data_IF_917677943376
#
_entry.id   IF_917677943376
#
_cell.length_a   1.000
_cell.length_b   1.000
_cell.length_c   1.000
_cell.angle_alpha   90.00
_cell.angle_beta   90.00
_cell.angle_gamma   90.00
#
_symmetry.space_group_name_H-M   'P 1'
#
loop_
_entity.id
_entity.type
_entity.pdbx_description
1 polymer ?
#
# COMPACT_ATOMS: atom_id res chain seq x y z
N UNK A 1 33.40 -26.87 -6.88
CA UNK A 1 33.34 -25.39 -7.53
C UNK A 1 34.01 -24.35 -8.18
N UNK A 2 33.98 -24.85 -9.77
CA UNK A 2 35.36 -24.23 -10.23
C UNK A 2 34.45 -23.31 -11.27
N UNK A 3 33.28 -22.92 -11.39
CA UNK A 3 32.68 -21.84 -12.41
C UNK A 3 32.14 -20.88 -11.28
N UNK A 4 31.85 -20.83 -9.74
CA UNK A 4 31.44 -19.73 -9.20
C UNK A 4 32.79 -18.98 -8.63
N UNK A 5 32.99 -17.66 -8.89
CA UNK A 5 34.01 -17.14 -8.38
C UNK A 5 33.57 -15.96 -7.15
N UNK A 6 34.78 -15.56 -6.29
CA UNK A 6 34.60 -14.12 -5.06
C UNK A 6 34.53 -12.84 -6.47
N UNK A 7 33.63 -12.10 -5.86
CA UNK A 7 33.48 -10.79 -7.13
C UNK A 7 33.97 -9.74 -5.99
N UNK A 8 34.81 -8.85 -6.89
CA UNK A 8 35.30 -7.80 -5.46
C UNK A 8 34.10 -6.69 -5.84
N UNK A 9 32.33 -6.83 -6.51
CA UNK A 9 31.73 -5.88 -6.94
C UNK A 9 31.78 -4.68 -7.76
N UNK A 10 33.28 -4.85 -8.45
CA UNK A 10 33.49 -3.39 -9.49
C UNK A 10 32.65 -3.61 -10.58
N UNK A 11 31.80 -2.79 -11.20
CA UNK A 11 31.17 -3.01 -11.93
C UNK A 11 32.30 -2.66 -13.51
N UNK A 12 30.98 -3.57 -14.34
CA UNK A 12 31.96 -3.62 -15.65
C UNK A 12 31.41 -3.11 -16.50
N UNK A 13 31.92 -2.37 -17.76
CA UNK A 13 31.86 -1.25 -18.72
C UNK A 13 30.57 -2.01 -19.71
N UNK A 14 29.58 -1.24 -19.26
CA UNK A 14 27.78 -1.17 -19.87
C UNK A 14 27.39 -2.63 -18.87
N UNK A 15 27.67 -2.91 -17.85
CA UNK A 15 26.70 -3.30 -16.91
C UNK A 15 25.39 -2.87 -16.52
N UNK A 16 24.12 -3.68 -16.98
CA UNK A 16 23.23 -3.28 -16.30
C UNK A 16 22.70 -4.08 -14.87
N UNK A 17 22.21 -3.22 -13.71
CA UNK A 17 20.95 -4.13 -12.79
C UNK A 17 19.79 -4.03 -13.03
N UNK A 18 19.36 -5.20 -13.54
CA UNK A 18 17.94 -5.96 -14.41
C UNK A 18 16.50 -6.22 -13.10
N UNK A 19 17.49 -7.21 -12.03
CA UNK A 19 16.51 -7.60 -10.82
C UNK A 19 17.51 -8.17 -9.80
N UNK A 20 16.88 -8.27 -9.09
CA UNK A 20 17.24 -8.95 -7.33
C UNK A 20 16.58 -9.29 -6.61
N UNK A 21 16.62 -10.30 -6.46
CA UNK A 21 15.63 -11.60 -5.13
C UNK A 21 16.19 -11.59 -3.84
N UNK A 22 15.73 -11.49 -2.96
CA UNK A 22 16.49 -11.59 -1.56
C UNK A 22 16.08 -13.31 -1.02
N UNK A 23 16.35 -14.01 -0.03
CA UNK A 23 16.35 -15.12 0.54
C UNK A 23 16.44 -16.46 -0.65
N UNK A 24 17.54 -16.29 -1.21
CA UNK A 24 18.13 -17.33 -1.75
C UNK A 24 19.05 -18.13 -1.57
N UNK A 25 19.04 -19.65 -1.14
CA UNK A 25 20.15 -20.00 -0.45
C UNK A 25 20.50 -21.10 -1.72
N UNK A 26 22.16 -21.35 -2.00
CA UNK A 26 22.71 -21.53 -2.84
C UNK A 26 23.01 -23.19 -2.74
N UNK A 27 23.09 -23.86 -3.46
CA UNK A 27 23.21 -25.53 -3.57
C UNK A 27 24.27 -25.92 -4.59
N UNK A 28 24.98 -26.54 -4.11
CA UNK A 28 25.99 -27.33 -4.97
C UNK A 28 25.79 -28.65 -5.09
N UNK A 29 25.28 -29.31 -6.45
CA UNK A 29 24.83 -30.45 -6.63
C UNK A 29 23.43 -30.49 -5.86
N UNK A 30 23.57 -31.45 -4.90
CA UNK A 30 22.33 -31.91 -3.69
C UNK A 30 22.43 -31.83 -2.85
N UNK A 31 23.81 -31.27 -2.23
CA UNK A 31 24.24 -30.63 -0.65
C UNK A 31 24.37 -28.94 -0.42
N UNK A 32 23.29 -28.86 0.66
CA UNK A 32 23.27 -27.44 0.79
C UNK A 32 24.64 -27.04 1.32
N UNK A 33 24.36 -25.65 0.14
CA UNK A 33 26.57 -25.00 0.90
C UNK A 33 25.73 -24.04 2.04
N UNK A 34 26.84 -23.87 2.83
CA UNK A 34 27.16 -22.48 3.70
C UNK A 34 26.59 -21.08 3.34
N UNK A 35 26.11 -21.00 2.23
CA UNK A 35 25.55 -19.81 1.54
C UNK A 35 23.94 -19.29 1.65
N UNK A 36 23.62 -18.88 2.61
CA UNK A 36 22.07 -19.58 3.06
C UNK A 36 21.47 -17.81 3.00
N UNK A 37 19.95 -17.45 2.64
CA UNK A 37 19.06 -16.35 3.13
C UNK A 37 19.97 -15.30 2.02
N UNK A 38 21.17 -15.63 1.21
CA UNK A 38 21.31 -14.70 0.66
C UNK A 38 20.44 -13.44 -0.53
N UNK A 39 21.01 -12.38 -1.19
CA UNK A 39 20.33 -11.83 -2.09
C UNK A 39 21.11 -11.71 -3.55
N UNK A 40 19.97 -12.48 -4.26
CA UNK A 40 20.69 -12.92 -5.86
C UNK A 40 20.63 -12.03 -6.66
N UNK A 41 21.47 -11.21 -7.52
CA UNK A 41 21.47 -10.04 -8.13
C UNK A 41 21.66 -10.79 -9.85
N UNK A 42 20.55 -10.00 -10.94
CA UNK A 42 20.62 -10.53 -11.72
C UNK A 42 21.12 -9.08 -12.76
N UNK A 43 22.47 -9.12 -13.50
CA UNK A 43 22.44 -7.67 -14.11
C UNK A 43 22.60 -8.27 -15.95
N UNK A 44 23.22 -7.45 -16.50
CA UNK A 44 23.58 -7.70 -17.89
C UNK A 44 24.55 -9.13 -18.25
N UNK A 45 25.45 -9.09 -17.55
CA UNK A 45 26.48 -9.66 -17.75
C UNK A 45 27.04 -11.17 -16.77
N UNK A 46 26.27 -10.77 -15.81
CA UNK A 46 26.55 -11.93 -14.41
C UNK A 46 25.48 -12.18 -13.72
N UNK A 47 25.57 -13.28 -12.86
CA UNK A 47 24.95 -13.60 -11.69
C UNK A 47 25.64 -12.74 -10.49
N UNK A 48 25.28 -12.39 -9.59
CA UNK A 48 25.78 -11.86 -7.84
C UNK A 48 24.86 -12.40 -6.82
N UNK A 49 25.41 -13.14 -5.86
CA UNK A 49 25.15 -13.21 -4.90
C UNK A 49 25.73 -12.59 -3.54
N UNK A 50 24.82 -12.33 -2.96
CA UNK A 50 25.10 -11.29 -1.83
C UNK A 50 24.76 -12.20 -0.25
N UNK A 51 25.72 -12.33 0.24
CA UNK A 51 25.74 -12.84 1.65
C UNK A 51 24.56 -11.64 2.76
N UNK A 52 23.52 -12.18 3.48
CA UNK A 52 23.34 -11.49 4.30
C UNK A 52 23.46 -11.07 5.44
N UNK A 53 24.97 -11.80 6.03
CA UNK A 53 25.42 -11.31 7.29
C UNK A 53 26.62 -10.68 7.03
N UNK A 54 27.56 -11.05 5.94
CA UNK A 54 28.78 -10.41 5.73
C UNK A 54 28.59 -9.49 4.21
N UNK A 55 28.84 -8.67 3.97
CA UNK A 55 28.87 -7.73 2.90
C UNK A 55 30.09 -7.83 1.67
N UNK A 56 30.95 -9.00 2.50
CA UNK A 56 32.21 -9.15 2.00
C UNK A 56 31.80 -9.66 0.88
N UNK A 57 30.93 -11.20 1.30
CA UNK A 57 31.07 -12.20 0.89
C UNK A 57 30.20 -11.76 -0.37
N UNK A 58 30.66 -11.89 -1.33
CA UNK A 58 30.15 -12.35 -3.10
C UNK A 58 29.98 -13.00 -3.90
N UNK A 59 29.45 -14.02 -4.05
CA UNK A 59 29.67 -14.83 -5.10
C UNK A 59 29.50 -14.27 -6.53
N UNK A 60 29.89 -14.60 -8.08
CA UNK A 60 29.80 -14.26 -9.15
C UNK A 60 29.81 -15.38 -10.05
N UNK A 61 28.93 -15.75 -11.12
CA UNK A 61 28.79 -16.34 -12.11
C UNK A 61 28.42 -15.82 -13.43
N UNK A 62 29.03 -15.99 -14.37
CA UNK A 62 29.11 -14.96 -15.63
C UNK A 62 27.82 -15.92 -16.41
N UNK A 63 26.92 -15.12 -16.96
CA UNK A 63 26.35 -15.21 -17.77
C UNK A 63 26.51 -16.14 -19.04
N UNK A 64 26.97 -15.91 -19.26
CA UNK A 64 28.20 -16.34 -20.46
C UNK A 64 28.34 -18.17 -20.65
N UNK A 65 28.12 -18.44 -18.92
CA UNK A 65 29.01 -19.70 -18.87
C UNK A 65 27.82 -20.47 -18.24
N UNK A 66 26.45 -19.61 -18.28
CA UNK A 66 25.29 -20.95 -18.57
C UNK A 66 24.56 -21.38 -19.17
N UNK A 67 24.79 -22.68 -19.62
CA UNK A 67 24.07 -23.48 -20.80
C UNK A 67 22.38 -23.06 -21.17
N UNK A 68 21.86 -23.39 -20.08
CA UNK A 68 20.55 -23.25 -19.27
C UNK A 68 20.39 -23.44 -18.39
N UNK A 69 19.10 -23.00 -17.68
CA UNK A 69 18.00 -22.61 -16.42
C UNK A 69 16.89 -23.67 -16.75
N UNK A 70 16.75 -24.05 -15.65
CA UNK A 70 15.74 -25.08 -15.31
C UNK A 70 14.66 -24.78 -14.28
N UNK A 71 13.58 -24.39 -14.12
CA UNK A 71 12.81 -24.35 -12.95
C UNK A 71 12.67 -25.71 -12.30
N UNK A 72 12.69 -26.31 -11.30
CA UNK A 72 12.50 -27.17 -10.79
C UNK A 72 11.92 -26.84 -9.72
N UNK A 73 9.67 -27.31 -10.08
CA UNK A 73 8.89 -27.52 -8.62
C UNK A 73 9.05 -28.56 -8.57
N UNK A 74 9.15 -28.47 -7.29
CA UNK A 74 9.28 -30.43 -6.80
C UNK A 74 7.47 -30.17 -6.27
N UNK A 75 7.35 -31.32 -7.27
CA UNK A 75 5.82 -31.98 -7.26
C UNK A 75 5.93 -33.05 -5.82
N UNK A 76 4.94 -33.18 -5.10
CA UNK A 76 4.74 -33.86 -3.33
C UNK A 76 4.85 -35.44 -4.22
N UNK A 77 6.23 -36.16 -3.91
CA UNK A 77 6.89 -37.03 -3.68
C UNK A 77 5.30 -37.39 -2.39
N UNK A 78 4.38 -38.31 -3.14
CA UNK A 78 3.80 -38.69 -1.79
C UNK A 78 4.19 -39.92 -1.34
N UNK A 79 4.16 -39.88 0.08
CA UNK A 79 3.85 -41.12 1.14
C UNK A 79 5.33 -41.67 1.05
N UNK A 80 6.69 -41.31 2.29
CA UNK A 80 6.93 -41.93 3.33
C UNK A 80 7.87 -41.80 4.38
N UNK A 81 7.69 -41.34 5.93
CA UNK A 81 8.15 -41.54 7.01
C UNK A 81 9.06 -40.07 6.94
N UNK A 82 8.54 -38.90 7.77
CA UNK A 82 9.50 -38.51 9.01
C UNK A 82 10.26 -37.64 8.44
N UNK A 83 10.44 -36.96 7.70
CA UNK A 83 10.85 -35.19 8.03
C UNK A 83 10.30 -34.49 6.99
N UNK A 84 9.59 -33.52 7.60
CA UNK A 84 8.57 -32.57 6.57
C UNK A 84 9.99 -31.28 6.36
N UNK A 85 10.74 -31.68 5.59
CA UNK A 85 12.01 -30.60 4.71
C UNK A 85 10.43 -29.58 4.19
N UNK A 86 10.49 -28.24 4.60
CA UNK A 86 9.97 -27.50 3.69
C UNK A 86 10.12 -27.50 1.98
N UNK A 87 9.42 -28.06 1.48
CA UNK A 87 9.88 -28.14 0.21
C UNK A 87 9.97 -26.11 -0.63
N UNK A 88 11.01 -25.38 -1.11
CA UNK A 88 11.02 -24.52 -1.87
C UNK A 88 11.00 -24.18 -3.31
N UNK A 89 10.83 -23.80 -4.09
CA UNK A 89 11.06 -23.93 -5.48
C UNK A 89 12.57 -23.78 -6.07
N UNK A 90 13.14 -24.39 -6.66
CA UNK A 90 14.71 -24.37 -7.25
C UNK A 90 14.88 -23.77 -8.61
N UNK A 91 16.08 -23.56 -9.02
CA UNK A 91 16.38 -23.04 -10.10
C UNK A 91 17.60 -23.58 -10.25
N UNK A 92 17.64 -24.59 -11.41
CA UNK A 92 19.35 -25.65 -11.54
C UNK A 92 19.63 -24.62 -12.83
N UNK A 93 20.91 -24.16 -12.84
CA UNK A 93 21.75 -23.61 -13.70
C UNK A 93 22.38 -24.53 -14.57
N UNK A 94 22.61 -25.34 -15.55
CA UNK A 94 23.53 -25.82 -16.14
C UNK A 94 24.79 -24.57 -17.26
N UNK A 95 25.85 -25.58 -16.10
CA UNK A 95 27.07 -24.53 -16.61
C UNK A 95 28.08 -24.74 -17.81
N UNK A 96 28.87 -24.23 -18.84
CA UNK A 96 29.41 -25.02 -19.64
C UNK A 96 30.87 -25.34 -19.56
N UNK A 97 31.71 -24.98 -18.47
CA UNK A 97 33.25 -25.55 -18.18
C UNK A 97 33.50 -25.71 -16.78
N UNK A 98 34.29 -27.20 -16.81
CA UNK A 98 35.00 -27.14 -15.80
C UNK A 98 36.69 -27.70 -16.21
N UNK A 99 37.18 -27.11 -15.85
CA UNK A 99 39.25 -27.17 -15.99
C UNK A 99 39.51 -26.41 -15.04
N UNK A 100 40.59 -27.18 -14.27
CA UNK A 100 41.82 -27.30 -14.55
C UNK A 100 42.59 -28.79 -14.45
N UNK A 101 43.00 -29.54 -15.12
CA UNK A 101 44.01 -30.49 -15.03
C UNK A 101 45.38 -30.42 -14.26
N UNK A 102 45.42 -30.85 -12.74
CA UNK A 102 46.89 -31.06 -12.66
C UNK A 102 47.09 -32.16 -11.82
N UNK A 103 46.33 -32.97 -10.89
CA UNK A 103 46.42 -34.10 -9.79
C UNK A 103 45.74 -35.28 -10.42
N UNK A 104 46.10 -36.25 -11.36
CA UNK A 104 46.22 -37.33 -11.17
C UNK A 104 45.80 -38.56 -9.87
N UNK A 105 44.67 -39.08 -9.96
CA UNK A 105 45.03 -40.55 -9.78
C UNK A 105 43.62 -40.37 -8.74
N UNK A 106 43.19 -41.73 -9.50
CA UNK A 106 41.91 -42.51 -9.02
C UNK A 106 40.64 -41.90 -8.45
N UNK A 107 39.88 -42.26 -9.02
CA UNK A 107 38.37 -43.20 -8.86
C UNK A 107 37.26 -42.07 -9.24
N UNK A 108 36.11 -42.79 -9.96
CA UNK A 108 34.17 -42.07 -10.16
C UNK A 108 34.00 -41.17 -10.95
N UNK A 109 33.66 -41.67 -12.04
CA UNK A 109 32.81 -40.95 -12.72
C UNK A 109 31.61 -40.64 -12.16
N UNK A 110 31.14 -39.73 -12.24
CA UNK A 110 30.13 -38.60 -12.32
C UNK A 110 29.72 -37.71 -11.54
N UNK A 111 30.10 -35.97 -12.96
CA UNK A 111 29.01 -35.82 -13.92
C UNK A 111 29.95 -35.30 -15.03
N UNK A 112 29.51 -34.80 -15.96
CA UNK A 112 30.13 -34.23 -17.05
C UNK A 112 30.02 -32.64 -16.91
N UNK A 113 28.65 -32.61 -15.91
CA UNK A 113 28.33 -31.29 -16.20
C UNK A 113 27.94 -30.55 -14.86
N UNK A 114 28.65 -28.89 -14.98
CA UNK A 114 28.38 -28.60 -13.20
C UNK A 114 27.01 -27.90 -13.50
N UNK A 115 26.22 -28.37 -12.16
CA UNK A 115 24.89 -27.71 -11.74
C UNK A 115 25.21 -26.72 -10.67
N UNK A 116 24.51 -25.37 -10.59
CA UNK A 116 24.57 -24.92 -9.30
C UNK A 116 22.50 -25.14 -8.85
N UNK A 117 22.18 -24.79 -8.19
CA UNK A 117 21.02 -24.46 -7.86
C UNK A 117 20.64 -23.32 -6.94
N UNK A 118 19.72 -22.93 -7.29
CA UNK A 118 18.98 -21.89 -5.90
C UNK A 118 17.72 -21.48 -5.83
N UNK A 119 17.57 -21.97 -4.54
CA UNK A 119 16.66 -22.08 -3.87
C UNK A 119 15.65 -20.92 -2.88
N UNK A 120 14.92 -20.33 -3.43
CA UNK A 120 14.11 -19.53 -3.15
C UNK A 120 13.10 -19.71 -1.73
N UNK A 121 13.24 -19.18 -1.15
CA UNK A 121 12.57 -19.07 0.54
C UNK A 121 11.27 -18.19 0.80
N UNK A 122 11.41 -16.59 -0.32
CA UNK A 122 10.13 -16.29 0.04
C UNK A 122 9.27 -15.71 -1.42
N UNK A 123 9.11 -16.96 -2.66
CA UNK A 123 8.77 -16.75 -3.64
C UNK A 123 9.64 -16.10 -4.90
N UNK A 124 9.06 -15.23 -5.87
CA UNK A 124 9.75 -14.42 -6.87
C UNK A 124 10.39 -15.10 -7.87
N UNK A 125 10.76 -16.66 -8.02
CA UNK A 125 11.11 -17.50 -8.24
C UNK A 125 10.92 -17.38 -9.96
N UNK A 126 9.79 -17.99 -10.07
CA UNK A 126 9.09 -17.63 -11.57
C UNK A 126 9.15 -16.02 -12.44
N UNK A 127 9.37 -14.97 -12.09
CA UNK A 127 9.85 -13.90 -12.59
C UNK A 127 11.21 -13.53 -12.49
N UNK A 128 11.95 -14.34 -11.28
CA UNK A 128 13.47 -14.47 -12.00
C UNK A 128 14.32 -15.08 -12.87
N UNK A 129 13.42 -16.31 -12.83
CA UNK A 129 13.32 -16.73 -13.94
C UNK A 129 13.17 -16.62 -15.51
N UNK A 130 12.03 -15.84 -15.63
CA UNK A 130 11.60 -15.38 -16.51
C UNK A 130 13.06 -14.06 -17.10
N UNK A 131 13.10 -13.45 -15.90
CA UNK A 131 14.22 -12.45 -16.71
C UNK A 131 15.36 -12.99 -16.94
N UNK A 132 15.98 -13.97 -16.44
CA UNK A 132 17.14 -14.92 -16.83
C UNK A 132 17.01 -15.43 -18.29
N UNK A 133 15.83 -15.97 -18.48
CA UNK A 133 16.06 -16.10 -20.09
C UNK A 133 15.84 -15.29 -20.62
N UNK A 134 15.15 -14.18 -20.34
CA UNK A 134 15.38 -12.71 -21.10
C UNK A 134 17.03 -12.53 -21.81
N UNK A 135 17.66 -12.63 -20.52
CA UNK A 135 18.98 -12.06 -20.59
C UNK A 135 19.78 -13.45 -21.41
N UNK A 136 19.30 -14.85 -20.79
CA UNK A 136 20.32 -15.83 -22.10
C UNK A 136 19.61 -15.71 -23.43
N UNK A 137 18.78 -15.45 -23.63
CA UNK A 137 17.92 -14.72 -24.99
C UNK A 137 18.97 -13.45 -25.70
N UNK A 138 19.37 -12.56 -24.78
CA UNK A 138 19.60 -11.63 -25.10
C UNK A 138 20.93 -11.18 -25.99
N UNK A 139 22.20 -12.67 -24.97
CA UNK A 139 23.03 -12.69 -24.75
C UNK A 139 24.08 -11.28 -25.17
N UNK A 140 23.63 -10.29 -24.33
CA UNK A 140 24.53 -8.89 -23.89
C UNK A 140 25.99 -9.12 -23.99
N UNK A 141 26.43 -9.87 -23.83
CA UNK A 141 27.90 -10.10 -23.13
C UNK A 141 28.53 -10.89 -24.23
N UNK A 142 27.90 -11.29 -25.04
CA UNK A 142 28.80 -11.47 -26.30
C UNK A 142 28.98 -10.59 -27.24
N UNK A 143 28.11 -9.26 -27.25
CA UNK A 143 28.86 -7.96 -28.08
C UNK A 143 29.99 -7.06 -27.35
N UNK A 144 30.75 -8.06 -26.33
CA UNK A 144 31.95 -7.61 -26.12
C UNK A 144 32.91 -8.68 -26.75
N UNK A 145 32.68 -9.35 -27.37
CA UNK A 145 33.72 -9.85 -27.79
C UNK A 145 34.39 -10.19 -29.27
N UNK A 146 33.60 -9.06 -29.92
CA UNK A 146 34.42 -9.04 -31.14
C UNK A 146 35.08 -7.42 -31.58
N UNK A 147 36.39 -7.34 -30.37
CA UNK A 147 37.04 -6.27 -30.39
C UNK A 147 38.56 -7.24 -30.06
N UNK A 148 38.66 -7.95 -30.82
CA UNK A 148 40.19 -8.12 -32.17
C UNK A 148 40.50 -8.56 -33.22
N UNK A 149 40.75 -8.06 -34.08
CA UNK A 149 41.39 -8.37 -35.39
C UNK A 149 39.85 -8.87 -36.36
N UNK A 150 40.07 -7.78 -36.89
CA UNK A 150 40.25 -7.30 -38.70
C UNK A 150 39.68 -6.22 -38.97
N UNK A 151 40.10 -5.16 -39.42
CA UNK A 151 40.24 -3.55 -39.75
C UNK A 151 38.56 -3.43 -40.59
N UNK A 152 38.32 -2.88 -40.14
CA UNK A 152 37.11 -2.18 -40.84
C UNK A 152 36.69 -0.78 -40.44
N UNK A 153 37.51 0.04 -41.74
CA UNK A 153 37.53 1.58 -41.04
C UNK A 153 36.74 1.98 -40.59
N UNK A 154 37.34 2.80 -38.90
CA UNK A 154 36.81 4.25 -38.81
C UNK A 154 36.45 5.14 -39.89
N UNK A 155 35.58 5.00 -39.92
CA UNK A 155 34.84 6.09 -40.40
C UNK A 155 34.25 7.08 -39.43
N UNK A 156 34.79 8.50 -38.64
CA UNK A 156 34.71 9.33 -38.17
C UNK A 156 33.12 8.89 -37.52
N UNK A 157 32.72 8.61 -36.56
CA UNK A 157 31.25 9.20 -36.09
C UNK A 157 31.63 10.07 -35.24
N UNK A 158 31.97 10.97 -35.70
CA UNK A 158 31.73 12.47 -34.82
C UNK A 158 30.61 12.49 -33.81
N UNK A 159 30.84 13.53 -33.54
CA UNK A 159 29.97 14.16 -32.15
C UNK A 159 28.68 14.12 -32.30
N UNK A 160 28.30 14.68 -33.44
CA UNK A 160 27.35 14.75 -33.97
C UNK A 160 26.05 13.21 -34.52
N UNK A 161 27.05 11.86 -34.55
CA UNK A 161 26.31 10.82 -34.68
C UNK A 161 25.98 10.16 -33.51
N UNK A 162 26.99 10.64 -32.23
CA UNK A 162 26.13 9.91 -30.48
C UNK A 162 25.01 10.67 -30.81
N UNK A 163 24.80 11.77 -30.79
CA UNK A 163 24.22 13.03 -30.49
C UNK A 163 22.66 12.76 -31.43
N UNK A 164 23.17 12.00 -32.74
CA UNK A 164 21.64 11.39 -33.78
C UNK A 164 21.11 9.94 -32.76
N UNK A 165 21.94 9.48 -32.39
CA UNK A 165 21.82 8.09 -31.45
C UNK A 165 20.80 8.03 -30.57
N UNK A 166 21.36 9.03 -29.52
CA UNK A 166 20.51 9.70 -28.93
C UNK A 166 18.93 10.41 -29.18
N UNK A 167 19.35 11.25 -29.89
CA UNK A 167 17.52 11.56 -30.09
C UNK A 167 16.81 10.57 -30.72
N UNK A 168 17.51 10.11 -31.62
CA UNK A 168 16.36 8.74 -32.13
C UNK A 168 16.00 7.48 -30.73
N UNK A 169 16.94 7.78 -29.73
CA UNK A 169 16.29 6.93 -28.29
C UNK A 169 15.12 7.19 -27.73
N UNK A 170 15.76 9.20 -27.59
CA UNK A 170 14.39 8.87 -26.96
C UNK A 170 12.83 9.53 -27.36
N UNK A 171 13.37 9.70 -29.18
CA UNK A 171 12.16 9.66 -30.19
C UNK A 171 11.31 8.23 -30.06
N UNK A 172 12.45 7.40 -30.01
CA UNK A 172 11.25 5.91 -29.62
C UNK A 172 10.96 5.61 -27.90
N UNK A 173 11.50 5.86 -27.68
CA UNK A 173 11.48 5.94 -25.85
C UNK A 173 9.60 6.98 -25.95
N UNK A 174 9.63 8.10 -26.37
CA UNK A 174 8.15 8.96 -26.54
C UNK A 174 7.64 8.13 -27.53
N UNK A 175 7.79 7.67 -28.31
CA UNK A 175 6.82 6.71 -29.51
C UNK A 175 5.97 5.79 -28.07
N UNK A 176 7.16 4.73 -27.58
CA UNK A 176 6.66 3.67 -26.67
C UNK A 176 5.31 4.67 -25.77
N UNK A 177 6.04 5.53 -25.15
CA UNK A 177 5.04 6.33 -24.14
C UNK A 177 3.94 6.74 -24.58
N UNK A 178 3.50 7.47 -25.94
CA UNK A 178 2.39 7.78 -26.27
C UNK A 178 1.95 6.47 -26.82
N UNK A 179 2.40 5.51 -27.01
CA UNK A 179 1.49 4.16 -27.53
C UNK A 179 1.14 3.63 -26.44
N UNK A 180 1.44 3.88 -25.14
CA UNK A 180 0.94 3.03 -24.14
C UNK A 180 -0.24 3.90 -23.31
N UNK A 181 -0.02 5.27 -23.71
CA UNK A 181 -0.86 6.19 -23.05
C UNK A 181 -2.21 5.94 -24.31
N UNK A 182 -1.94 6.27 -25.77
CA UNK A 182 -3.19 5.66 -25.93
C UNK A 182 -3.80 4.15 -25.62
N UNK A 183 -3.32 3.49 -25.03
CA UNK A 183 -3.75 2.24 -24.99
C UNK A 183 -4.60 2.49 -22.95
N UNK A 184 -3.70 2.93 -22.53
CA UNK A 184 -4.52 3.15 -21.46
C UNK A 184 -5.90 4.22 -21.86
N UNK A 185 -5.69 5.46 -22.15
CA UNK A 185 -7.13 5.58 -22.54
C UNK A 185 -8.08 5.20 -23.36
N UNK A 186 -7.64 4.28 -24.43
CA UNK A 186 -8.81 3.43 -24.60
C UNK A 186 -9.44 2.24 -23.46
N UNK A 187 -8.51 2.10 -23.03
CA UNK A 187 -8.86 1.25 -21.50
C UNK A 187 -9.89 2.14 -21.01
N UNK A 188 -9.39 3.77 -20.49
CA UNK A 188 -10.19 4.04 -19.41
C UNK A 188 -11.52 4.91 -20.32
N UNK A 189 -11.50 4.57 -21.43
CA UNK A 189 -12.77 5.28 -23.08
C UNK A 189 -13.92 3.67 -22.02
N UNK A 190 -13.49 2.45 -22.31
CA UNK A 190 -13.64 1.34 -22.32
C UNK A 190 -14.53 1.26 -20.64
N UNK A 191 -13.71 1.71 -19.70
CA UNK A 191 -14.11 1.56 -18.25
C UNK A 191 -15.06 2.79 -17.99
N UNK A 192 -14.93 3.94 -18.75
CA UNK A 192 -16.12 4.71 -18.36
C UNK A 192 -17.53 4.67 -19.09
N UNK A 193 -17.09 3.76 -20.29
CA UNK A 193 -18.52 3.09 -20.64
C UNK A 193 -19.58 2.44 -19.74
N UNK A 194 -18.44 1.42 -19.54
CA UNK A 194 -19.29 0.43 -18.26
C UNK A 194 -19.66 0.90 -17.03
N UNK A 195 -19.13 1.54 -16.33
CA UNK A 195 -19.88 3.32 -15.32
C UNK A 195 -20.28 3.68 -15.66
N UNK A 196 -20.64 4.25 -16.93
CA UNK A 196 -22.16 4.79 -17.61
C UNK A 196 -23.18 3.95 -17.31
N UNK A 197 -22.83 2.99 -18.10
CA UNK A 197 -24.39 1.80 -18.27
C UNK A 197 -24.28 1.09 -16.71
N UNK A 198 -23.41 1.19 -15.54
CA UNK A 198 -23.63 0.70 -14.33
C UNK A 198 -24.58 1.84 -13.45
N UNK A 199 -24.49 3.38 -13.72
CA UNK A 199 -25.02 4.15 -13.29
C UNK A 199 -26.53 4.17 -13.93
N UNK A 200 -26.99 4.29 -14.87
CA UNK A 200 -28.39 3.44 -15.62
C UNK A 200 -29.03 2.21 -15.07
N UNK A 201 -28.26 1.49 -14.39
CA UNK A 201 -28.55 0.58 -14.20
C UNK A 201 -29.47 0.38 -12.52
N UNK A 202 -28.26 0.97 -11.66
CA UNK A 202 -28.40 1.24 -10.40
C UNK A 202 -29.31 2.55 -10.51
N UNK A 203 -29.50 3.27 -11.37
CA UNK A 203 -30.42 4.27 -11.25
C UNK A 203 -32.24 3.74 -11.48
N UNK A 204 -32.19 2.64 -12.55
CA UNK A 204 -33.57 1.35 -12.79
C UNK A 204 -33.92 0.69 -11.36
N UNK A 205 -32.59 0.41 -11.05
CA UNK A 205 -32.95 -0.43 -9.69
C UNK A 205 -33.23 0.26 -8.42
N UNK A 206 -32.85 1.79 -8.31
CA UNK A 206 -33.34 2.43 -7.14
C UNK A 206 -35.00 3.02 -7.39
N UNK A 207 -35.11 3.40 -8.44
CA UNK A 207 -36.44 3.35 -8.98
C UNK A 207 -37.28 2.41 -9.11
N UNK A 208 -36.93 1.46 -9.11
CA UNK A 208 -38.16 -0.18 -9.17
C UNK A 208 -38.04 -0.78 -7.50
N UNK A 209 -37.45 0.04 -6.66
CA UNK A 209 -37.07 -0.52 -4.66
C UNK A 209 -38.18 0.63 -4.31
N UNK A 210 -38.35 1.72 -5.02
CA UNK A 210 -39.21 3.03 -4.69
C UNK A 210 -40.93 2.27 -4.50
N UNK A 211 -40.97 1.42 -5.43
CA UNK A 211 -42.26 0.91 -6.21
C UNK A 211 -42.91 -0.52 -5.17
N UNK A 212 -41.42 -1.17 -4.73
CA UNK A 212 -41.77 -2.69 -3.97
C UNK A 212 -41.39 -2.70 -2.41
N UNK A 213 -42.42 -3.27 -1.72
CA UNK A 213 -41.76 -3.49 -0.50
C UNK A 213 -40.64 -4.31 -0.33
N UNK A 214 -39.78 -3.93 0.94
CA UNK A 214 -38.82 -4.25 1.18
C UNK A 214 -38.24 -5.68 1.35
N UNK A 215 -39.54 -7.01 1.17
CA UNK A 215 -39.28 -8.32 1.36
C UNK A 215 -39.44 -9.20 0.13
N UNK A 216 -39.24 -8.42 -1.45
CA UNK A 216 -39.32 -8.82 -2.69
C UNK A 216 -37.50 -8.31 -3.61
N UNK A 217 -36.60 -8.42 -2.62
CA UNK A 217 -35.64 -7.88 -3.40
C UNK A 217 -34.39 -9.20 -4.05
N UNK A 218 -35.26 -8.90 -5.29
CA UNK A 218 -34.74 -10.71 -5.84
C UNK A 218 -33.09 -10.79 -5.45
N UNK A 219 -32.23 -11.99 -5.31
CA UNK A 219 -31.11 -12.30 -4.68
C UNK A 219 -30.17 -11.66 -6.31
N UNK A 220 -30.31 -11.85 -7.64
CA UNK A 220 -30.09 -11.18 -8.73
C UNK A 220 -29.38 -10.11 -8.38
N UNK A 221 -30.68 -8.99 -7.95
CA UNK A 221 -30.50 -7.70 -7.01
C UNK A 221 -29.33 -7.75 -6.28
N UNK A 222 -29.49 -8.34 -5.25
CA UNK A 222 -28.18 -8.36 -4.06
C UNK A 222 -27.00 -8.59 -4.87
N UNK A 223 -26.73 -9.75 -5.73
CA UNK A 223 -25.75 -10.07 -5.78
C UNK A 223 -24.75 -9.07 -7.20
N UNK A 224 -25.87 -7.88 -7.87
CA UNK A 224 -25.43 -6.94 -8.73
C UNK A 224 -24.85 -5.99 -8.11
N UNK A 225 -25.91 -5.56 -7.00
CA UNK A 225 -25.30 -4.37 -5.85
C UNK A 225 -24.24 -5.05 -5.19
N UNK A 226 -24.03 -6.14 -4.85
CA UNK A 226 -22.13 -6.72 -4.29
C UNK A 226 -20.59 -6.41 -5.39
N UNK A 227 -21.64 -6.52 -6.52
CA UNK A 227 -20.61 -6.32 -7.28
C UNK A 227 -20.16 -5.03 -7.73
N UNK A 228 -21.46 -4.39 -7.46
CA UNK A 228 -21.46 -3.20 -7.66
C UNK A 228 -20.29 -2.18 -6.50
N UNK A 229 -20.78 -2.96 -5.58
CA UNK A 229 -19.78 -2.24 -4.51
C UNK A 229 -18.04 -2.77 -4.20
N UNK A 230 -18.04 -3.89 -5.04
CA UNK A 230 -16.54 -4.35 -5.34
C UNK A 230 -16.08 -3.58 -6.36
N UNK A 231 -16.63 -2.92 -7.44
CA UNK A 231 -16.14 -2.16 -8.14
C UNK A 231 -16.12 -0.77 -7.92
N UNK A 232 -16.90 -0.34 -6.55
CA UNK A 232 -16.51 1.12 -6.29
C UNK A 232 -17.97 1.88 -6.57
N UNK A 233 -19.27 1.62 -6.91
CA UNK A 233 -19.74 1.92 -7.63
C UNK A 233 -20.86 2.37 -6.78
N UNK A 234 -20.80 2.75 -5.55
CA UNK A 234 -21.74 2.96 -5.00
C UNK A 234 -22.54 4.48 -4.79
N UNK A 235 -23.63 4.66 -4.79
CA UNK A 235 -24.64 5.44 -4.94
C UNK A 235 -24.32 6.96 -5.43
N UNK A 236 -24.13 7.09 -6.58
CA UNK A 236 -24.30 8.36 -7.33
C UNK A 236 -23.69 9.68 -6.48
N UNK A 237 -22.15 9.41 -6.32
CA UNK A 237 -21.54 10.49 -5.86
C UNK A 237 -21.59 11.63 -6.38
N UNK A 238 -21.68 12.87 -5.26
CA UNK A 238 -21.45 14.25 -5.86
C UNK A 238 -20.26 13.74 -6.33
N UNK A 239 -19.87 14.16 -7.64
CA UNK A 239 -18.53 14.76 -8.50
C UNK A 239 -18.24 15.56 -9.37
N UNK A 240 -17.21 16.45 -9.13
CA UNK A 240 -16.98 17.95 -9.87
C UNK A 240 -17.46 18.14 -11.00
N UNK A 241 -17.42 17.14 -12.03
CA UNK A 241 -17.76 16.76 -13.00
C UNK A 241 -19.37 16.69 -13.57
N UNK A 242 -20.56 16.28 -12.49
CA UNK A 242 -21.43 16.29 -12.72
C UNK A 242 -22.25 17.99 -11.83
N UNK A 243 -21.76 18.43 -11.28
CA UNK A 243 -22.20 19.37 -10.09
C UNK A 243 -21.82 20.94 -10.20
N UNK A 244 -20.62 21.14 -10.45
CA UNK A 244 -19.51 22.31 -11.09
C UNK A 244 -19.31 23.11 -9.95
N UNK A 245 -19.98 24.11 -10.34
CA UNK A 245 -20.39 25.46 -8.63
C UNK A 245 -21.23 25.22 -8.03
N UNK A 246 -21.72 24.33 -7.71
CA UNK A 246 -22.71 23.74 -6.77
C UNK A 246 -22.36 22.97 -6.21
N UNK A 247 -21.10 22.15 -6.21
CA UNK A 247 -20.50 21.01 -5.89
C UNK A 247 -20.28 20.63 -4.28
N UNK A 248 -19.71 21.87 -3.93
CA UNK A 248 -19.38 21.96 -2.46
C UNK A 248 -20.84 21.86 -1.64
N UNK A 249 -21.92 22.84 -1.91
CA UNK A 249 -23.81 22.54 -1.72
C UNK A 249 -24.05 21.00 -1.28
N UNK A 250 -23.64 20.34 -2.64
CA UNK A 250 -24.52 19.42 -2.67
C UNK A 250 -23.70 18.20 -1.76
N UNK A 251 -21.77 18.38 -2.03
CA UNK A 251 -21.16 17.58 -1.00
C UNK A 251 -21.30 17.77 0.71
N UNK A 252 -22.12 18.95 1.26
CA UNK A 252 -22.12 19.26 2.40
C UNK A 252 -23.94 18.70 2.29
N UNK A 253 -24.68 18.52 1.79
CA UNK A 253 -25.69 18.13 1.77
C UNK A 253 -25.81 16.63 2.22
N UNK A 254 -25.08 15.88 1.23
CA UNK A 254 -24.85 14.72 1.45
C UNK A 254 -23.98 13.98 2.95
N UNK A 255 -23.10 14.84 3.13
CA UNK A 255 -22.29 14.83 4.82
C UNK A 255 -23.49 14.62 5.73
N UNK A 256 -24.68 15.84 6.06
CA UNK A 256 -25.32 15.60 6.56
C UNK A 256 -26.55 14.28 6.48
N UNK A 257 -26.61 14.52 5.35
CA UNK A 257 -27.48 13.34 5.26
C UNK A 257 -26.99 11.65 5.48
N UNK A 258 -25.95 11.71 5.18
CA UNK A 258 -25.37 10.51 5.70
C UNK A 258 -24.65 9.91 6.82
N UNK A 259 -24.04 11.43 7.70
CA UNK A 259 -22.92 11.51 9.11
C UNK A 259 -24.21 12.13 9.95
N UNK A 260 -25.57 13.16 10.43
CA UNK A 260 -25.89 12.81 11.10
C UNK A 260 -25.73 11.87 12.30
N UNK A 261 -26.47 10.68 11.81
CA UNK A 261 -26.73 9.41 12.88
C UNK A 261 -25.90 8.97 13.12
N UNK A 262 -24.44 8.74 12.34
CA UNK A 262 -23.29 8.07 13.15
C UNK A 262 -22.62 9.02 13.86
N UNK A 263 -22.69 10.53 13.74
CA UNK A 263 -21.95 11.23 14.61
C UNK A 263 -23.01 11.75 16.07
N UNK A 264 -24.23 11.13 15.93
CA UNK A 264 -24.87 11.26 17.04
C UNK A 264 -24.87 10.38 18.19
N UNK A 265 -24.71 8.90 17.43
CA UNK A 265 -24.21 7.80 17.94
C UNK A 265 -22.97 7.87 18.92
N UNK A 266 -21.84 8.82 18.09
CA UNK A 266 -20.82 8.72 18.40
C UNK A 266 -20.22 10.05 19.50
N UNK A 267 -21.31 10.27 20.44
CA UNK A 267 -21.16 11.88 21.37
C UNK A 267 -21.15 12.97 20.61
N UNK A 268 -21.75 13.10 19.54
CA UNK A 268 -22.01 14.21 18.58
C UNK A 268 -21.17 15.12 18.11
N UNK A 269 -20.30 14.89 17.98
CA UNK A 269 -18.96 15.47 17.63
C UNK A 269 -17.76 14.09 16.98
N UNK A 270 -17.71 14.88 15.85
CA UNK A 270 -16.37 14.04 14.48
C UNK A 270 -15.68 14.49 14.29
N UNK A 271 -13.91 14.39 14.19
CA UNK A 271 -12.75 14.99 13.42
C UNK A 271 -13.31 15.12 12.35
N UNK A 272 -12.43 16.10 11.29
CA UNK A 272 -12.93 16.34 9.95
C UNK A 272 -11.38 15.57 9.20
N UNK A 273 -10.95 14.61 10.10
CA UNK A 273 -10.15 13.85 9.90
C UNK A 273 -10.97 12.12 9.79
N UNK A 274 -11.28 12.18 10.93
CA UNK A 274 -12.07 11.12 11.23
C UNK A 274 -13.28 10.88 9.59
N UNK A 275 -14.23 12.07 9.94
CA UNK A 275 -15.15 12.50 8.45
C UNK A 275 -14.43 12.22 7.28
N UNK A 276 -13.63 12.44 7.07
CA UNK A 276 -12.72 12.13 5.59
C UNK A 276 -12.38 10.90 5.43
N UNK A 277 -12.11 10.17 6.14
CA UNK A 277 -11.23 8.91 6.34
C UNK A 277 -12.65 7.83 6.08
N UNK A 278 -13.48 8.12 6.94
CA UNK A 278 -14.91 8.00 6.10
C UNK A 278 -15.69 8.05 5.36
N UNK A 279 -15.70 8.65 4.74
CA UNK A 279 -16.44 9.49 3.71
C UNK A 279 -15.82 9.08 2.24
N UNK A 280 -14.57 9.14 2.61
CA UNK A 280 -13.89 8.25 1.35
C UNK A 280 -13.86 6.90 1.21
N UNK A 281 -13.36 6.29 2.77
CA UNK A 281 -14.15 4.71 2.97
C UNK A 281 -15.13 4.33 2.36
N UNK A 282 -16.77 5.09 2.49
CA UNK A 282 -17.77 4.99 2.00
C UNK A 282 -18.17 5.22 0.40
N UNK A 283 -17.10 5.99 -0.19
CA UNK A 283 -17.47 6.02 -1.57
C UNK A 283 -16.27 5.47 -2.64
N UNK A 284 -15.73 4.51 -1.99
CA UNK A 284 -14.41 4.01 -3.06
C UNK A 284 -13.48 5.01 -3.92
N UNK A 285 -12.90 3.90 -4.31
CA UNK A 285 -11.88 4.48 -5.60
C UNK A 285 -12.34 5.35 -6.85
N UNK A 286 -13.59 5.35 -7.17
CA UNK A 286 -14.13 6.52 -8.23
C UNK A 286 -14.57 7.51 -7.54
N UNK A 287 -15.01 8.01 -6.22
CA UNK A 287 -15.11 9.09 -5.80
C UNK A 287 -14.85 9.63 -4.77
N UNK A 288 -13.61 9.87 -4.63
CA UNK A 288 -12.64 10.29 -3.86
C UNK A 288 -12.43 11.58 -3.68
N UNK A 289 -12.24 11.99 -2.34
CA UNK A 289 -12.57 13.70 -2.25
C UNK A 289 -11.41 13.93 -1.88
N UNK A 290 -10.78 15.40 -2.34
CA UNK A 290 -9.79 15.97 -1.33
C UNK A 290 -10.15 16.74 -0.03
N UNK A 291 -8.69 16.81 0.75
CA UNK A 291 -9.05 17.43 1.98
C UNK A 291 -9.34 19.08 1.76
N UNK A 292 -9.45 19.51 0.80
CA UNK A 292 -9.60 20.69 0.54
C UNK A 292 -10.81 21.12 0.27
N UNK A 293 -11.57 20.06 -0.68
CA UNK A 293 -12.79 20.23 -1.04
C UNK A 293 -13.95 19.66 0.15
N UNK A 294 -13.48 18.63 1.26
CA UNK A 294 -14.23 18.30 2.30
C UNK A 294 -14.27 19.68 3.21
N UNK A 295 -13.22 20.48 3.42
CA UNK A 295 -13.52 21.61 4.26
C UNK A 295 -13.97 22.60 3.44
N UNK A 296 -13.87 22.80 2.46
CA UNK A 296 -15.15 24.19 2.01
C UNK A 296 -16.58 23.14 1.80
N UNK A 297 -16.67 22.25 1.38
CA UNK A 297 -17.56 21.49 1.68
C UNK A 297 -18.83 21.74 3.45
N UNK A 298 -17.60 21.55 4.39
CA UNK A 298 -17.87 21.94 5.85
C UNK A 298 -17.93 23.50 6.00
N UNK A 299 -17.14 24.01 5.75
CA UNK A 299 -18.24 25.60 5.61
C UNK A 299 -19.20 25.96 4.94
N UNK A 300 -19.53 25.43 3.84
CA UNK A 300 -20.94 25.42 3.50
C UNK A 300 -21.88 24.84 4.56
N UNK A 301 -21.72 23.99 5.24
CA UNK A 301 -22.77 23.38 6.06
C UNK A 301 -22.88 24.61 6.98
N UNK A 302 -22.32 25.44 7.54
CA UNK A 302 -22.74 26.57 8.33
C UNK A 302 -23.35 27.60 7.77
N UNK A 303 -23.48 27.96 6.37
CA UNK A 303 -24.25 28.99 5.69
C UNK A 303 -25.78 28.54 5.62
N UNK A 304 -25.74 27.01 5.73
CA UNK A 304 -27.03 26.66 5.22
C UNK A 304 -28.03 25.69 6.06
N UNK A 305 -27.43 26.36 7.54
CA UNK A 305 -28.01 25.92 8.53
C UNK A 305 -28.57 24.16 8.74
N UNK A 306 -27.82 23.62 8.19
CA UNK A 306 -28.28 22.07 8.38
C UNK A 306 -28.15 21.62 10.00
N UNK A 307 -28.03 19.87 10.35
CA UNK A 307 -28.50 19.92 11.78
C UNK A 307 -26.31 19.44 12.21
N UNK A 308 -25.92 19.25 11.35
CA UNK A 308 -24.36 19.45 11.13
C UNK A 308 -23.89 20.92 10.92
N UNK A 309 -23.25 21.02 12.11
CA UNK A 309 -22.01 22.17 12.11
C UNK A 309 -20.55 22.28 12.29
N UNK A 310 -20.27 22.72 11.14
CA UNK A 310 -18.11 22.84 11.36
C UNK A 310 -18.25 23.81 12.10
N UNK A 311 -17.39 23.63 13.65
CA UNK A 311 -16.59 24.42 14.25
C UNK A 311 -14.94 24.06 14.59
N UNK A 312 -14.37 25.40 14.73
CA UNK A 312 -12.68 24.70 15.15
C UNK A 312 -12.37 25.17 17.00
N UNK A 313 -12.02 24.13 17.17
CA UNK A 313 -11.66 23.99 18.61
C UNK A 313 -9.94 24.83 18.97
N UNK A 314 -9.88 25.94 18.77
CA UNK A 314 -8.89 26.64 19.50
C UNK A 314 -7.63 25.78 20.26
N UNK A 315 -8.20 25.58 21.58
CA UNK A 315 -7.42 25.09 22.37
C UNK A 315 -6.74 23.55 21.93
N UNK A 316 -7.59 22.90 20.98
CA UNK A 316 -6.86 21.33 20.76
C UNK A 316 -6.22 21.61 19.30
N UNK A 317 -6.55 23.24 18.45
CA UNK A 317 -6.28 23.08 16.96
C UNK A 317 -6.81 22.60 16.41
N UNK A 318 -8.17 21.72 16.23
CA UNK A 318 -8.63 20.99 15.45
C UNK A 318 -9.88 21.32 14.86
N UNK A 319 -10.17 20.68 13.73
CA UNK A 319 -11.25 21.03 13.07
C UNK A 319 -12.36 19.99 13.42
N UNK A 320 -13.91 20.23 13.33
CA UNK A 320 -14.56 19.54 13.81
C UNK A 320 -15.89 19.69 13.37
N UNK A 321 -16.60 18.65 12.73
CA UNK A 321 -17.97 18.44 13.03
C UNK A 321 -18.92 18.26 14.04
N UNK A 322 -19.52 18.85 14.54
CA UNK A 322 -20.88 18.90 15.85
C UNK A 322 -22.00 18.81 15.34
N UNK A 323 -22.67 18.01 15.76
CA UNK A 323 -24.50 18.00 15.90
C UNK A 323 -25.00 19.92 16.52
N UNK A 324 -25.74 20.47 15.81
CA UNK A 324 -26.24 21.66 16.06
C UNK A 324 -27.43 21.68 17.02
N UNK A 325 -27.22 20.70 18.13
CA UNK A 325 -28.30 20.52 19.03
C UNK A 325 -27.49 20.48 20.66
N UNK A 326 -28.05 22.08 21.45
CA UNK A 326 -27.85 22.84 22.07
C UNK A 326 -28.48 21.84 23.54
N UNK A 327 -29.47 20.76 23.01
CA UNK A 327 -30.08 19.90 23.82
C UNK A 327 -28.62 18.23 24.25
N UNK A 328 -27.97 18.46 22.98
CA UNK A 328 -26.93 17.34 23.31
C UNK A 328 -25.70 17.85 23.69
N UNK A 329 -25.19 18.62 23.86
CA UNK A 329 -24.61 19.14 24.51
C UNK A 329 -25.04 19.27 26.30
N UNK A 330 -25.67 19.69 26.59
CA UNK A 330 -26.55 19.76 27.61
C UNK A 330 -26.62 18.40 28.74
N UNK A 331 -27.19 17.62 27.23
CA UNK A 331 -27.37 16.18 27.98
C UNK A 331 -26.37 15.46 27.95
N UNK A 332 -24.90 15.58 27.50
CA UNK A 332 -23.42 14.82 27.19
C UNK A 332 -23.20 15.78 28.48
N UNK A 333 -23.26 17.35 29.00
CA UNK A 333 -22.25 17.05 30.28
C UNK A 333 -23.38 17.03 31.55
N UNK A 334 -24.60 16.90 31.56
CA UNK A 334 -25.28 16.03 32.37
C UNK A 334 -24.70 14.76 32.96
N UNK A 335 -24.51 14.01 31.96
CA UNK A 335 -23.78 12.62 31.69
C UNK A 335 -22.72 12.61 32.02
N UNK A 336 -21.45 13.51 31.90
CA UNK A 336 -20.37 13.57 32.03
C UNK A 336 -20.26 14.02 34.08
N UNK A 337 -20.88 15.30 34.21
CA UNK A 337 -21.27 14.81 35.72
C UNK A 337 -21.59 13.67 36.55
N UNK A 338 -22.81 13.35 35.90
CA UNK A 338 -22.90 11.96 36.69
C UNK A 338 -21.96 10.52 36.60
N UNK A 339 -21.15 10.71 35.49
CA UNK A 339 -20.05 9.84 35.71
C UNK A 339 -18.88 10.10 36.85
N UNK A 340 -18.46 11.70 37.05
CA UNK A 340 -17.58 12.37 38.19
C UNK A 340 -18.18 12.35 39.29
N UNK A 341 -19.39 12.19 39.62
CA UNK A 341 -19.96 12.11 40.57
C UNK A 341 -19.98 10.23 41.46
N UNK A 342 -20.00 9.84 39.96
CA UNK A 342 -19.27 7.90 40.35
C UNK A 342 -18.17 7.77 40.64
N UNK A 343 -17.56 8.43 39.85
CA UNK A 343 -16.12 8.03 40.27
C UNK A 343 -15.52 9.70 40.67
N UNK A 344 -14.29 9.82 42.03
CA UNK A 344 -13.77 10.79 42.76
C UNK A 344 -13.33 11.19 41.27
N UNK A 345 -12.67 10.77 40.87
CA UNK A 345 -12.33 11.53 39.61
C UNK A 345 -12.54 10.80 37.91
N UNK A 346 -11.96 11.70 37.31
CA UNK A 346 -12.41 11.14 35.39
C UNK A 346 -11.30 11.53 34.83
N UNK A 347 -10.15 10.62 33.91
CA UNK A 347 -9.28 10.81 33.37
C UNK A 347 -10.47 10.90 32.03
N UNK A 348 -9.83 11.93 30.57
CA UNK A 348 -10.62 12.03 29.01
C UNK A 348 -10.45 10.23 29.01
N UNK A 349 -9.45 9.07 28.88
CA UNK A 349 -9.40 7.56 28.40
C UNK A 349 -10.56 7.01 29.35
N UNK A 350 -10.50 7.42 30.50
CA UNK A 350 -11.73 6.97 31.07
C UNK A 350 -13.58 6.90 30.77
N UNK A 351 -13.61 8.30 30.26
CA UNK A 351 -14.70 9.24 30.20
C UNK A 351 -14.99 8.67 28.80
N UNK A 352 -13.80 8.25 27.93
CA UNK A 352 -14.15 7.29 26.36
C UNK A 352 -14.59 6.38 26.41
N UNK A 353 -14.13 5.67 27.01
CA UNK A 353 -14.78 4.09 27.37
C UNK A 353 -15.91 4.13 28.07
N UNK A 354 -16.07 4.89 28.83
CA UNK A 354 -17.89 5.05 29.66
C UNK A 354 -18.87 5.37 28.78
N UNK A 355 -18.34 6.52 27.67
CA UNK A 355 -19.30 6.98 26.47
C UNK A 355 -18.95 6.51 25.07
N UNK A 356 -18.27 5.65 25.18
CA UNK A 356 -17.98 4.82 24.15
C UNK A 356 -17.69 6.23 22.78
N UNK A 357 -17.07 7.22 23.16
CA UNK A 357 -16.65 8.33 22.35
C UNK A 357 -15.03 8.24 22.30
N UNK A 358 -14.44 9.09 20.98
CA UNK A 358 -13.35 9.38 20.68
C UNK A 358 -12.40 9.79 22.06
N UNK A 359 -11.40 9.56 22.31
CA UNK A 359 -10.32 9.91 23.37
C UNK A 359 -10.24 11.64 23.16
N UNK A 360 -10.07 11.95 22.16
CA UNK A 360 -10.55 13.93 21.51
C UNK A 360 -11.80 14.33 22.32
N UNK A 361 -12.68 13.78 21.48
CA UNK A 361 -14.17 14.37 21.95
C UNK A 361 -14.40 13.95 23.87
N UNK A 362 -14.12 13.02 24.32
CA UNK A 362 -14.05 12.35 25.75
C UNK A 362 -13.29 13.67 26.51
N UNK A 363 -11.44 13.78 26.09
CA UNK A 363 -10.88 15.62 26.63
C UNK A 363 -11.55 17.07 26.26
N UNK A 364 -12.38 16.86 25.22
CA UNK A 364 -12.98 18.33 24.95
C UNK A 364 -14.38 18.61 25.81
N UNK A 365 -15.10 18.02 26.00
CA UNK A 365 -16.26 17.25 26.96
C UNK A 365 -15.79 17.96 28.58
N UNK A 366 -14.68 16.87 29.09
CA UNK A 366 -14.02 17.79 29.69
C UNK A 366 -13.54 19.32 30.26
N UNK A 367 -13.05 19.52 29.04
CA UNK A 367 -12.58 20.99 28.95
C UNK A 367 -13.72 21.94 29.08
N UNK A 368 -14.53 21.53 28.52
CA UNK A 368 -16.15 22.24 28.54
C UNK A 368 -16.60 22.42 29.61
N UNK A 369 -16.93 21.51 30.24
CA UNK A 369 -17.30 21.51 32.09
C UNK A 369 -16.62 22.53 32.69
N UNK A 370 -14.86 22.38 32.12
CA UNK A 370 -14.29 23.04 33.17
C UNK A 370 -14.44 25.02 32.90
N UNK A 371 -14.68 24.89 31.41
CA UNK A 371 -14.96 25.86 31.14
C UNK A 371 -16.49 27.41 31.65
N UNK A 372 -17.24 25.81 31.94
CA UNK A 372 -18.57 26.15 31.99
C UNK A 372 -18.22 26.32 34.12
N UNK A 373 -17.31 25.75 34.47
CA UNK A 373 -16.96 26.04 35.98
C UNK A 373 -17.66 24.88 36.73
N UNK A 374 -18.07 23.59 36.11
CA UNK A 374 -18.73 22.47 36.90
C UNK A 374 -17.55 21.27 37.07
N UNK A 375 -16.67 21.42 36.61
CA UNK A 375 -15.32 20.94 36.56
C UNK A 375 -14.12 21.15 37.23
N UNK A 376 -13.14 20.96 37.91
CA UNK A 376 -11.89 21.26 38.16
C UNK A 376 -11.08 20.40 37.24
N UNK A 377 -9.93 20.77 37.06
CA UNK A 377 -8.54 20.10 36.25
C UNK A 377 -7.44 20.30 37.56
N UNK A 378 -6.70 18.55 37.68
CA UNK A 378 -5.49 18.28 38.24
C UNK A 378 -4.79 17.69 37.59
N UNK A 379 -3.48 18.83 37.22
CA UNK A 379 -2.64 18.47 36.00
C UNK A 379 -1.20 18.49 36.57
N UNK A 380 -0.64 16.82 36.66
CA UNK A 380 0.35 16.17 37.22
C UNK A 380 1.27 16.07 36.26
N UNK A 381 3.01 16.14 36.06
CA UNK A 381 3.32 15.45 35.21
C UNK A 381 2.97 14.59 34.69
N UNK A 382 2.54 13.23 35.15
CA UNK A 382 1.94 11.89 35.19
C UNK A 382 0.87 11.36 33.93
N UNK A 383 -0.41 12.60 35.01
CA UNK A 383 -1.60 12.37 34.37
C UNK A 383 -2.69 13.51 34.53
N UNK A 384 -4.01 13.76 33.78
CA UNK A 384 -4.44 14.63 33.65
C UNK A 384 -5.90 14.23 34.23
N UNK A 385 -6.39 14.80 34.82
CA UNK A 385 -7.54 14.03 35.99
C UNK A 385 -8.71 15.10 36.02
N UNK A 386 -9.53 15.22 36.32
CA UNK A 386 -11.06 16.39 35.99
C UNK A 386 -11.68 15.60 37.66
N UNK A 387 -12.35 16.75 38.39
CA UNK A 387 -13.06 16.50 39.66
C UNK A 387 -14.14 17.14 39.42
N UNK A 388 -15.38 16.90 40.14
CA UNK A 388 -16.19 18.08 40.67
C UNK A 388 -15.79 19.24 41.00
N UNK A 389 -16.10 20.56 40.67
CA UNK A 389 -15.77 21.17 41.13
C UNK A 389 -16.18 21.83 42.34
N UNK A 390 -15.57 21.59 43.81
CA UNK A 390 -15.84 21.98 45.31
C UNK A 390 -15.80 23.44 45.29
N UNK A 391 -14.92 24.15 44.63
CA UNK A 391 -14.54 25.32 45.12
C UNK A 391 -15.71 26.46 44.52
N UNK A 392 -16.54 26.14 43.57
CA UNK A 392 -17.55 26.90 43.31
C UNK A 392 -18.68 26.86 44.26
N UNK A 393 -19.12 25.16 45.10
CA UNK A 393 -20.27 25.46 45.18
C UNK A 393 -20.31 24.69 46.93
N UNK A 394 -19.28 24.58 47.42
CA UNK A 394 -19.08 24.37 48.83
C UNK A 394 -18.24 25.29 49.28
N UNK A 395 -19.19 26.91 48.89
CA UNK A 395 -18.89 28.08 49.35
C UNK A 395 -19.20 28.33 50.70
N UNK A 396 -19.82 27.27 51.86
CA UNK A 396 -20.21 27.65 52.68
C UNK A 396 -19.18 26.90 54.18
N UNK A 397 -18.35 25.81 53.48
CA UNK A 397 -17.58 25.26 54.81
C UNK A 397 -16.08 26.45 54.29
N UNK A 398 -16.05 27.17 53.70
CA UNK A 398 -14.18 26.89 53.70
C UNK A 398 -13.92 28.50 53.89
N UNK A 399 -15.00 29.52 54.80
CA UNK A 399 -14.78 30.65 55.14
C UNK A 399 -13.97 30.27 56.87
N UNK A 400 -12.83 30.15 56.84
CA UNK A 400 -11.70 30.00 58.26
C UNK A 400 -11.36 31.77 58.07
#
# INVERSE_FOLDING_TARGET
>A
MNCVKWSNCQPLINEEDIYQQAAVTIYNLEEKTGFQKGRLQITSHRLLWFDQNDRHCVLEISLSQIKNAELKQMQNRSQSSKFNEQLFPRIRLLLEKPVDLKNLVDDMSSYPESFVFFEFEYGGHNEFFQVLNNQMNRKKWNSASDQNLLGTKIQNIGVSGIQRQIQDRLNQQDQQINESFKDLSKLMNQAKEMVNLSNVLISKINKSALNCSENEESDDIKKLKGYFLNMGLIDNPVTKESSGSKYHKALALEINNNFSKIISEGGGIMTLADLFCRLNRARGIAGLISAEDLLIACKELNKLNYDLKYSVYKDLNLHVVEINSDQLNKTNMKKVENYVERNEYLTPYALSKSMSCSLIVAKKLLLDGEKIGKLCRDETNIDLRFYKNKFLHNSDELRI
#
